data_IF_565183656455
#
_entry.id   IF_565183656455
#
_cell.length_a   1.000
_cell.length_b   1.000
_cell.length_c   1.000
_cell.angle_alpha   90.00
_cell.angle_beta   90.00
_cell.angle_gamma   90.00
#
_symmetry.space_group_name_H-M   'P 1'
#
loop_
_entity.id
_entity.type
_entity.pdbx_description
1 polymer ?
#
# COMPACT_ATOMS: atom_id res chain seq x y z
N UNK A 1 -22.68 -23.33 36.07
CA UNK A 1 -23.27 -24.29 35.30
C UNK A 1 -24.44 -23.12 34.38
N UNK A 2 -24.06 -22.83 33.39
CA UNK A 2 -25.08 -22.86 32.28
C UNK A 2 -24.45 -22.56 31.07
N UNK A 3 -23.96 -23.17 30.51
CA UNK A 3 -23.73 -22.55 28.73
C UNK A 3 -24.64 -21.57 28.55
N UNK A 4 -24.54 -20.46 27.78
CA UNK A 4 -24.81 -19.94 26.40
C UNK A 4 -24.61 -20.16 25.33
N UNK A 5 -24.34 -20.84 24.60
CA UNK A 5 -24.85 -20.95 23.19
C UNK A 5 -24.32 -19.19 22.29
N UNK A 6 -23.42 -19.08 21.65
CA UNK A 6 -23.60 -17.89 20.99
C UNK A 6 -23.30 -18.25 19.40
N UNK A 7 -24.28 -18.57 19.10
CA UNK A 7 -24.32 -19.14 17.64
C UNK A 7 -25.39 -17.98 17.20
N UNK A 8 -24.80 -17.46 15.40
CA UNK A 8 -25.63 -17.37 14.47
C UNK A 8 -26.91 -16.14 14.92
N UNK A 9 -26.25 -14.60 15.07
CA UNK A 9 -26.66 -13.48 14.90
C UNK A 9 -25.67 -12.53 14.03
N UNK A 10 -25.31 -12.86 12.74
CA UNK A 10 -24.21 -11.92 12.43
C UNK A 10 -24.88 -11.52 10.86
N UNK A 11 -25.70 -12.11 10.30
CA UNK A 11 -26.08 -11.91 9.23
C UNK A 11 -27.89 -11.12 9.05
N UNK A 12 -28.05 -9.79 8.70
CA UNK A 12 -28.87 -8.81 8.85
C UNK A 12 -29.03 -7.81 9.15
N UNK A 13 -28.23 -7.00 9.55
CA UNK A 13 -28.04 -5.54 9.75
C UNK A 13 -28.44 -4.76 8.60
N UNK A 14 -28.94 -5.03 7.51
CA UNK A 14 -29.38 -4.57 6.98
C UNK A 14 -30.08 -3.24 7.08
N UNK A 15 -30.42 -1.92 7.55
CA UNK A 15 -31.31 -1.35 8.12
C UNK A 15 -32.19 -0.48 6.96
N UNK A 16 -33.05 -1.28 6.88
CA UNK A 16 -34.64 -0.69 5.68
C UNK A 16 -34.96 0.45 6.55
N UNK A 17 -34.64 1.65 5.63
CA UNK A 17 -34.94 3.25 5.91
C UNK A 17 -36.05 3.43 4.68
N UNK A 18 -37.55 2.89 5.13
CA UNK A 18 -38.02 3.37 3.93
C UNK A 18 -37.63 2.30 3.04
N UNK A 19 -37.59 1.05 2.89
CA UNK A 19 -38.00 0.54 1.18
C UNK A 19 -36.57 0.51 0.39
N UNK A 20 -35.49 1.38 0.27
CA UNK A 20 -34.33 1.74 -0.25
C UNK A 20 -33.30 1.26 0.26
N UNK A 21 -32.90 -0.19 -0.17
CA UNK A 21 -31.61 -0.71 -0.01
C UNK A 21 -30.79 0.28 -0.09
N UNK A 22 -29.95 0.73 0.74
CA UNK A 22 -28.75 1.45 1.25
C UNK A 22 -28.38 0.89 -0.34
N UNK A 23 -27.27 1.74 -0.94
CA UNK A 23 -26.38 1.84 -2.25
C UNK A 23 -24.97 1.24 -1.81
N UNK A 24 -24.41 0.22 -2.34
CA UNK A 24 -22.66 -0.82 -1.76
C UNK A 24 -22.06 0.31 -1.73
N UNK A 25 -21.20 0.45 -0.80
CA UNK A 25 -19.84 0.56 0.04
C UNK A 25 -19.22 1.03 -1.32
N UNK A 26 -18.89 -0.44 -1.94
CA UNK A 26 -17.93 -0.15 -2.72
C UNK A 26 -18.43 -0.93 -4.23
N UNK A 27 -17.78 -0.39 -5.07
CA UNK A 27 -17.97 -0.37 -6.32
C UNK A 27 -17.18 -1.43 -7.30
N UNK A 28 -16.95 -2.00 -7.84
CA UNK A 28 -16.46 -3.10 -9.03
C UNK A 28 -15.42 -1.53 -9.89
N UNK A 29 -14.48 -1.94 -9.96
CA UNK A 29 -13.61 -0.93 -10.89
C UNK A 29 -13.83 -1.19 -12.20
N UNK A 30 -13.93 -2.54 -12.78
CA UNK A 30 -14.16 -3.01 -13.75
C UNK A 30 -15.66 -2.81 -14.63
N UNK A 31 -15.99 -2.30 -15.59
CA UNK A 31 -17.30 -2.91 -16.15
C UNK A 31 -17.17 -4.03 -16.01
N UNK A 32 -19.20 -4.83 -16.88
CA UNK A 32 -19.11 -6.49 -17.06
C UNK A 32 -18.05 -6.70 -18.28
N UNK A 33 -17.90 -5.36 -18.97
CA UNK A 33 -17.20 -5.81 -20.60
C UNK A 33 -15.92 -6.31 -20.58
N UNK A 34 -15.64 -4.97 -19.86
CA UNK A 34 -13.83 -5.24 -19.33
C UNK A 34 -13.18 -6.24 -18.41
N UNK A 35 -14.01 -6.79 -17.26
CA UNK A 35 -14.15 -7.96 -16.60
C UNK A 35 -14.41 -9.44 -17.71
N UNK A 36 -14.69 -9.56 -18.56
CA UNK A 36 -14.81 -10.50 -19.42
C UNK A 36 -13.89 -10.46 -19.88
N UNK A 37 -13.53 -9.25 -21.00
CA UNK A 37 -11.84 -9.20 -21.59
C UNK A 37 -11.14 -9.64 -20.95
N UNK A 38 -10.73 -9.03 -20.05
CA UNK A 38 -9.33 -9.49 -18.87
C UNK A 38 -9.45 -10.96 -18.23
N UNK A 39 -10.61 -11.74 -17.91
CA UNK A 39 -10.98 -12.82 -17.38
C UNK A 39 -10.74 -13.91 -18.91
N UNK A 40 -11.10 -13.20 -19.96
CA UNK A 40 -10.35 -13.98 -21.33
C UNK A 40 -8.79 -13.89 -21.52
N UNK A 41 -8.31 -13.10 -21.68
CA UNK A 41 -6.95 -12.90 -21.34
C UNK A 41 -5.96 -13.21 -20.14
N UNK A 42 -6.48 -13.45 -19.09
CA UNK A 42 -6.10 -14.48 -18.16
C UNK A 42 -5.98 -16.04 -18.45
N UNK A 43 -6.82 -16.22 -18.70
CA UNK A 43 -7.46 -17.45 -19.24
C UNK A 43 -6.49 -18.05 -20.84
N UNK A 44 -6.61 -17.26 -21.45
CA UNK A 44 -5.37 -17.22 -22.60
C UNK A 44 -3.97 -17.33 -22.11
N UNK A 45 -3.40 -16.62 -20.64
CA UNK A 45 -2.06 -16.49 -20.38
C UNK A 45 -2.20 -17.81 -18.86
N UNK A 46 -3.22 -18.41 -18.34
CA UNK A 46 -3.08 -19.95 -17.80
C UNK A 46 -2.84 -20.75 -18.62
N UNK A 47 -3.45 -20.52 -20.02
CA UNK A 47 -3.32 -21.87 -21.06
C UNK A 47 -1.79 -21.70 -21.39
N UNK A 48 -1.41 -20.87 -21.72
CA UNK A 48 0.46 -21.12 -21.99
C UNK A 48 1.09 -21.04 -20.97
N UNK A 49 0.86 -21.04 -19.74
CA UNK A 49 1.51 -20.95 -18.85
C UNK A 49 1.61 -22.67 -18.26
N UNK A 50 0.37 -23.53 -18.22
CA UNK A 50 0.23 -25.16 -18.75
C UNK A 50 1.06 -25.58 -19.52
N UNK A 51 0.88 -24.83 -21.12
CA UNK A 51 1.66 -25.51 -21.97
C UNK A 51 2.93 -25.01 -21.84
N UNK A 52 3.85 -24.30 -21.37
CA UNK A 52 5.26 -24.23 -20.90
C UNK A 52 6.19 -24.60 -20.06
N UNK A 53 4.92 -25.26 -18.56
CA UNK A 53 5.49 -26.14 -17.81
C UNK A 53 5.17 -27.07 -17.95
N UNK A 54 4.36 -28.04 -19.11
CA UNK A 54 4.03 -29.18 -19.64
C UNK A 54 5.42 -29.69 -20.77
N UNK A 55 5.85 -28.67 -21.48
CA UNK A 55 7.32 -28.39 -21.97
C UNK A 55 8.48 -28.87 -21.09
N UNK A 56 8.84 -27.58 -20.45
CA UNK A 56 9.51 -27.84 -18.97
C UNK A 56 9.88 -28.74 -18.52
N UNK A 57 8.70 -29.55 -17.67
CA UNK A 57 9.22 -30.86 -17.20
C UNK A 57 9.32 -31.85 -17.82
N UNK A 58 9.01 -32.03 -19.35
CA UNK A 58 10.20 -32.88 -20.06
C UNK A 58 11.11 -33.77 -19.53
N UNK A 59 11.02 -35.09 -19.88
CA UNK A 59 12.29 -35.67 -19.36
C UNK A 59 13.18 -35.57 -19.93
N UNK A 60 13.74 -35.29 -21.38
CA UNK A 60 14.58 -34.92 -22.18
C UNK A 60 15.30 -34.08 -21.57
N UNK A 61 14.66 -32.85 -20.46
CA UNK A 61 15.13 -31.59 -20.38
C UNK A 61 16.17 -32.00 -18.59
N UNK A 62 16.07 -33.02 -18.00
CA UNK A 62 16.19 -33.41 -17.03
C UNK A 62 18.17 -33.79 -17.16
N UNK A 63 18.71 -33.06 -17.23
CA UNK A 63 20.06 -33.56 -16.86
C UNK A 63 20.58 -34.31 -15.30
N UNK A 64 19.93 -33.24 -14.49
CA UNK A 64 20.39 -34.18 -12.85
C UNK A 64 18.95 -33.58 -12.01
N UNK A 65 18.84 -34.04 -10.73
CA UNK A 65 17.20 -34.08 -10.14
C UNK A 65 17.52 -32.33 -9.54
N UNK A 66 18.52 -32.33 -9.21
CA UNK A 66 18.71 -30.90 -8.08
C UNK A 66 19.09 -29.94 -9.19
N UNK A 67 19.69 -30.11 -10.33
CA UNK A 67 19.09 -29.14 -11.51
C UNK A 67 18.19 -28.81 -12.12
N UNK A 68 17.11 -29.62 -12.55
CA UNK A 68 16.21 -29.04 -12.60
C UNK A 68 15.26 -28.92 -11.81
N UNK A 69 15.21 -29.08 -10.46
CA UNK A 69 14.24 -28.68 -9.45
C UNK A 69 14.65 -26.99 -9.33
N UNK A 70 15.64 -26.99 -9.14
CA UNK A 70 16.23 -25.75 -8.69
C UNK A 70 16.48 -24.47 -9.69
N UNK A 71 16.18 -24.57 -11.00
CA UNK A 71 15.82 -24.21 -12.07
C UNK A 71 14.18 -24.17 -12.20
N UNK A 72 13.45 -25.04 -11.57
CA UNK A 72 12.22 -25.12 -11.55
C UNK A 72 11.83 -24.07 -10.96
N UNK A 73 12.61 -24.23 -9.04
CA UNK A 73 11.96 -22.93 -8.49
C UNK A 73 12.10 -21.48 -8.83
N UNK A 74 13.15 -21.45 -9.33
CA UNK A 74 13.54 -19.71 -9.88
C UNK A 74 12.56 -19.24 -10.67
N UNK A 75 12.46 -20.40 -12.08
CA UNK A 75 11.30 -20.40 -12.99
C UNK A 75 9.79 -20.07 -12.60
N UNK A 76 9.25 -20.82 -11.00
CA UNK A 76 7.85 -21.07 -10.77
C UNK A 76 7.70 -19.25 -9.77
N UNK A 77 8.87 -18.86 -9.53
CA UNK A 77 9.13 -17.34 -8.96
C UNK A 77 8.64 -16.73 -10.15
N UNK A 78 9.21 -16.55 -11.03
CA UNK A 78 8.94 -15.50 -12.63
C UNK A 78 7.63 -15.55 -12.93
N UNK A 79 7.07 -16.97 -13.42
CA UNK A 79 5.96 -17.25 -14.00
C UNK A 79 4.53 -17.25 -12.84
N UNK A 80 4.73 -17.70 -11.94
CA UNK A 80 3.55 -17.89 -10.92
C UNK A 80 3.02 -16.47 -10.50
N UNK A 81 4.02 -15.62 -10.25
CA UNK A 81 3.80 -14.25 -9.48
C UNK A 81 2.76 -13.59 -10.25
N UNK A 82 2.37 -13.78 -11.65
CA UNK A 82 1.24 -12.63 -12.11
C UNK A 82 0.58 -13.15 -11.46
N UNK A 83 0.02 -14.45 -11.02
CA UNK A 83 -1.42 -15.31 -11.18
C UNK A 83 -2.04 -14.42 -9.82
N UNK A 84 -1.52 -13.97 -8.45
CA UNK A 84 -0.97 -13.10 -7.56
C UNK A 84 -1.93 -11.69 -7.83
N UNK A 85 -1.14 -11.21 -8.83
CA UNK A 85 -1.35 -9.76 -9.44
C UNK A 85 -2.67 -10.22 -9.97
N UNK A 86 -3.16 -11.09 -11.16
CA UNK A 86 -4.67 -11.03 -11.69
C UNK A 86 -5.61 -11.28 -10.90
N UNK A 87 -5.41 -12.14 -9.88
CA UNK A 87 -6.34 -12.33 -8.55
C UNK A 87 -6.80 -11.33 -8.20
N UNK A 88 -5.45 -10.16 -7.18
CA UNK A 88 -6.67 -9.06 -6.98
C UNK A 88 -7.31 -8.30 -8.11
N UNK A 89 -5.91 -8.10 -9.44
CA UNK A 89 -7.37 -7.07 -10.32
C UNK A 89 -8.11 -7.40 -10.72
N UNK A 90 -8.59 -8.41 -10.88
CA UNK A 90 -10.45 -9.05 -11.13
C UNK A 90 -11.21 -8.56 -9.63
N UNK A 91 -10.47 -8.59 -8.45
CA UNK A 91 -10.87 -8.31 -7.57
C UNK A 91 -11.18 -6.51 -7.49
N UNK A 92 -10.67 -5.59 -7.97
CA UNK A 92 -10.69 -4.04 -8.19
C UNK A 92 -12.07 -3.79 -7.76
N UNK A 93 -12.13 -3.19 -6.34
CA UNK A 93 -13.47 -2.29 -6.22
C UNK A 93 -12.68 -0.71 -5.67
N UNK A 94 -13.43 0.33 -5.32
CA UNK A 94 -13.08 1.24 -5.31
C UNK A 94 -14.95 1.52 -4.38
N UNK A 95 -14.46 2.71 -3.00
CA UNK A 95 -15.55 3.49 -2.62
C UNK A 95 -16.29 4.30 -3.76
N UNK A 96 -17.57 4.49 -2.91
CA UNK A 96 -18.71 4.58 -4.30
C UNK A 96 -18.49 6.11 -4.19
N UNK A 97 -18.64 7.04 -4.82
CA UNK A 97 -18.38 8.66 -5.03
C UNK A 97 -20.00 9.21 -4.75
N UNK A 98 -21.22 8.09 -4.58
CA UNK A 98 -22.46 8.79 -4.58
C UNK A 98 -23.50 8.68 -3.20
N UNK A 99 -21.89 8.38 -2.32
CA UNK A 99 -22.73 8.42 -0.92
C UNK A 99 -22.17 9.82 -0.19
N UNK A 100 -23.44 10.08 0.62
CA UNK A 100 -23.22 11.11 1.91
C UNK A 100 -22.27 11.15 2.40
N UNK A 101 -21.55 11.68 2.71
CA UNK A 101 -20.59 12.19 4.35
C UNK A 101 -22.01 12.64 5.48
N UNK A 102 -21.79 12.15 6.47
CA UNK A 102 -22.23 12.57 8.10
C UNK A 102 -21.72 14.35 8.06
N UNK A 103 -22.60 14.88 8.06
CA UNK A 103 -21.89 16.16 8.54
C UNK A 103 -21.19 16.28 10.35
N UNK A 104 -21.66 15.59 10.80
CA UNK A 104 -21.25 15.94 12.38
C UNK A 104 -19.53 15.22 12.38
N UNK A 105 -19.34 14.35 11.58
CA UNK A 105 -18.03 14.28 11.79
C UNK A 105 -17.26 15.00 12.28
N UNK A 106 -15.80 14.97 13.23
CA UNK A 106 -15.20 15.68 13.50
C UNK A 106 -13.92 15.38 12.86
N UNK A 107 -13.31 15.88 11.68
CA UNK A 107 -12.25 15.57 10.69
C UNK A 107 -11.06 16.79 11.10
N UNK A 108 -9.57 16.13 11.11
CA UNK A 108 -8.46 16.78 11.06
C UNK A 108 -7.67 16.17 9.82
N UNK A 109 -6.99 17.54 9.02
CA UNK A 109 -6.03 17.30 8.13
C UNK A 109 -4.95 17.56 8.68
N UNK A 110 -3.59 16.49 8.73
CA UNK A 110 -2.56 16.86 9.83
C UNK A 110 -1.48 16.96 8.09
N UNK A 111 -0.73 17.96 7.89
CA UNK A 111 0.66 17.21 7.28
C UNK A 111 1.66 17.45 8.95
N UNK A 112 2.73 16.31 8.39
CA UNK A 112 4.02 16.26 9.05
C UNK A 112 5.26 17.36 8.51
N UNK A 113 6.02 17.75 9.40
CA UNK A 113 7.28 18.87 9.08
C UNK A 113 8.35 18.56 9.58
N UNK A 114 9.35 17.90 9.10
CA UNK A 114 10.71 17.99 9.39
C UNK A 114 12.00 18.89 9.70
N UNK A 115 12.97 19.17 10.46
CA UNK A 115 13.45 20.51 10.41
C UNK A 115 14.05 20.68 8.83
N UNK A 116 14.26 19.21 8.28
CA UNK A 116 15.09 19.47 7.00
C UNK A 116 14.30 19.92 5.83
N UNK A 117 13.33 20.14 5.72
CA UNK A 117 11.90 19.92 4.44
C UNK A 117 11.69 21.63 4.64
N UNK A 118 11.89 22.22 3.52
CA UNK A 118 11.52 23.59 2.83
C UNK A 118 10.04 24.01 3.44
N UNK A 119 10.04 25.49 3.65
CA UNK A 119 8.82 25.63 3.98
C UNK A 119 7.77 25.62 2.69
N UNK A 120 8.53 26.22 1.65
CA UNK A 120 7.45 26.12 0.66
C UNK A 120 6.78 24.97 -0.01
N UNK A 121 7.15 23.37 0.05
CA UNK A 121 6.92 22.97 0.26
C UNK A 121 5.43 22.29 0.93
N UNK A 122 6.25 22.25 2.35
CA UNK A 122 4.89 22.53 3.16
C UNK A 122 3.75 23.42 3.20
N UNK A 123 3.76 24.90 2.80
CA UNK A 123 2.91 26.05 2.47
C UNK A 123 2.07 25.21 1.61
N UNK A 124 2.82 24.70 0.45
CA UNK A 124 1.95 24.32 -0.93
C UNK A 124 0.53 23.00 -0.73
N UNK A 125 1.43 21.99 0.02
CA UNK A 125 0.64 21.04 0.92
C UNK A 125 -0.81 21.46 1.75
N UNK A 126 -0.15 22.96 2.66
CA UNK A 126 -1.16 23.47 3.58
C UNK A 126 -2.53 24.07 2.94
N UNK A 127 -2.14 24.87 1.73
CA UNK A 127 -2.63 25.31 1.10
C UNK A 127 -3.60 24.65 0.16
N UNK A 128 -3.59 23.56 -0.54
CA UNK A 128 -3.95 22.36 -1.05
C UNK A 128 -5.43 21.24 0.24
N UNK A 129 -4.51 21.33 1.50
CA UNK A 129 -5.30 21.39 2.78
C UNK A 129 -6.82 21.70 2.88
N UNK A 130 -6.50 23.25 2.97
CA UNK A 130 -7.01 24.56 3.55
C UNK A 130 -8.76 24.18 2.14
N UNK A 131 -7.61 23.87 1.20
CA UNK A 131 -9.50 24.27 -0.13
C UNK A 131 -9.87 22.87 0.05
N UNK A 132 -9.86 21.89 0.75
CA UNK A 132 -11.12 21.00 0.79
C UNK A 132 -12.00 21.08 1.38
N UNK A 133 -13.43 20.41 0.53
CA UNK A 133 -14.93 20.74 0.83
C UNK A 133 -15.45 20.10 1.95
N UNK A 134 -15.04 18.88 2.32
CA UNK A 134 -15.75 18.81 3.65
C UNK A 134 -15.03 19.65 5.24
N UNK A 135 -16.12 19.77 6.17
CA UNK A 135 -15.41 20.64 7.07
C UNK A 135 -14.62 19.85 7.77
N UNK A 136 -13.29 20.75 7.77
CA UNK A 136 -12.39 19.75 8.62
C UNK A 136 -11.05 20.71 9.37
N UNK A 137 -10.59 20.65 10.47
CA UNK A 137 -9.48 21.53 10.84
C UNK A 137 -8.66 21.11 10.36
N UNK A 138 -7.04 21.98 10.00
CA UNK A 138 -6.16 22.04 9.60
C UNK A 138 -4.78 22.00 10.57
N UNK A 139 -3.78 21.01 10.28
CA UNK A 139 -2.95 21.00 11.47
C UNK A 139 -1.19 20.69 11.11
N UNK A 140 -0.07 21.64 11.27
CA UNK A 140 0.79 21.62 10.87
C UNK A 140 1.37 20.74 11.93
N UNK A 141 2.32 19.30 12.27
CA UNK A 141 3.14 19.00 12.55
C UNK A 141 4.42 19.04 12.61
N UNK A 142 5.10 20.17 13.18
CA UNK A 142 5.96 20.33 12.95
C UNK A 142 7.14 20.35 13.93
N UNK A 143 8.49 19.79 13.79
CA UNK A 143 9.14 19.12 15.12
C UNK A 143 9.99 20.51 15.64
N UNK A 144 10.33 21.97 14.71
CA UNK A 144 10.63 23.04 15.63
C UNK A 144 9.91 24.12 14.52
N UNK A 145 9.10 24.46 14.78
CA UNK A 145 8.29 25.85 14.11
C UNK A 145 9.22 26.94 14.49
N UNK A 146 9.59 27.61 13.21
CA UNK A 146 9.98 29.34 13.41
C UNK A 146 8.81 30.02 13.50
N UNK A 147 9.26 31.09 14.00
CA UNK A 147 8.13 32.22 14.04
C UNK A 147 7.43 32.93 12.72
N UNK A 148 7.70 32.51 11.68
CA UNK A 148 7.51 32.56 10.20
C UNK A 148 6.57 32.10 10.07
N UNK A 149 6.70 30.56 10.33
CA UNK A 149 5.78 29.18 10.25
C UNK A 149 4.53 29.61 11.04
N UNK A 150 4.62 29.94 12.67
CA UNK A 150 3.95 30.06 13.41
C UNK A 150 2.81 31.61 12.42
N UNK A 151 3.69 33.04 12.59
CA UNK A 151 2.48 33.72 11.80
C UNK A 151 1.75 33.45 10.73
N UNK A 152 2.20 32.32 9.64
CA UNK A 152 1.50 32.01 8.69
C UNK A 152 0.76 31.07 8.77
N UNK A 153 0.64 30.13 9.59
CA UNK A 153 -0.34 29.14 10.09
C UNK A 153 -1.15 30.16 11.07
N UNK A 154 -1.05 31.03 12.22
CA UNK A 154 -2.21 31.78 12.46
C UNK A 154 -3.05 32.51 11.83
N UNK A 155 -2.56 32.96 10.18
CA UNK A 155 -3.08 34.02 9.56
C UNK A 155 -4.13 32.77 8.38
N UNK A 156 -3.66 31.81 8.35
CA UNK A 156 -4.44 30.82 7.39
C UNK A 156 -5.58 29.80 8.31
N UNK A 157 -5.80 30.25 9.42
CA UNK A 157 -6.13 29.18 10.76
C UNK A 157 -5.71 27.85 10.84
N UNK A 158 -4.49 27.56 10.31
CA UNK A 158 -3.76 26.34 10.81
C UNK A 158 -3.11 26.56 12.45
N UNK A 159 -3.81 25.00 12.82
CA UNK A 159 -3.24 24.48 13.88
C UNK A 159 -1.60 24.51 13.80
N UNK A 160 -1.21 24.40 14.94
CA UNK A 160 0.32 23.77 15.21
C UNK A 160 0.62 22.87 16.48
N UNK A 161 0.61 21.66 16.18
CA UNK A 161 1.14 20.69 16.95
C UNK A 161 2.88 21.07 17.18
N UNK A 162 3.43 20.62 17.93
CA UNK A 162 4.77 20.90 18.70
C UNK A 162 5.32 19.97 19.37
N UNK A 163 6.31 18.82 19.55
CA UNK A 163 6.89 18.07 20.39
C UNK A 163 8.08 18.88 21.02
N UNK A 164 8.87 19.68 20.38
CA UNK A 164 9.80 20.80 20.65
C UNK A 164 10.20 20.67 22.07
N UNK A 165 11.25 20.48 22.08
CA UNK A 165 11.68 20.38 23.72
C UNK A 165 10.83 19.48 24.94
N UNK A 166 10.00 18.88 24.36
CA UNK A 166 9.32 17.82 25.29
C UNK A 166 10.11 16.74 25.42
N UNK A 167 10.97 16.27 26.18
CA UNK A 167 12.09 15.04 26.45
C UNK A 167 10.95 13.80 26.27
N UNK A 168 9.88 13.78 26.69
CA UNK A 168 9.21 12.29 27.05
C UNK A 168 8.33 11.70 25.56
N UNK A 169 8.92 12.87 24.70
CA UNK A 169 8.35 12.45 23.03
C UNK A 169 9.51 12.50 22.30
N UNK A 170 10.56 12.39 23.07
CA UNK A 170 11.79 11.90 22.12
C UNK A 170 12.86 10.84 23.06
N UNK A 171 11.78 9.82 22.70
CA UNK A 171 12.54 8.56 23.24
C UNK A 171 13.13 7.65 22.00
N UNK A 172 13.95 6.68 22.54
CA UNK A 172 14.92 5.96 22.02
C UNK A 172 14.01 4.65 21.21
N UNK A 173 13.31 4.44 22.08
CA UNK A 173 12.13 3.59 21.98
C UNK A 173 10.72 3.56 21.69
N UNK A 174 9.95 3.03 20.33
CA UNK A 174 8.50 3.27 20.55
C UNK A 174 7.60 3.38 21.89
N UNK A 175 6.19 3.31 21.94
CA UNK A 175 6.17 5.37 21.39
C UNK A 175 6.96 6.29 21.49
N UNK A 176 6.81 6.91 20.70
CA UNK A 176 7.06 8.55 21.04
C UNK A 176 8.78 8.24 20.71
N UNK A 177 9.08 8.18 19.40
CA UNK A 177 10.65 7.85 19.08
C UNK A 177 10.69 9.17 18.50
N UNK A 178 12.22 9.59 19.12
CA UNK A 178 13.40 10.43 18.23
C UNK A 178 13.08 10.31 17.28
N UNK A 179 13.10 12.19 16.19
CA UNK A 179 13.35 11.62 14.71
C UNK A 179 12.56 10.85 13.67
N UNK A 180 11.67 10.52 13.98
CA UNK A 180 10.60 9.69 13.23
C UNK A 180 8.66 10.01 13.51
N UNK A 181 8.03 9.89 12.38
CA UNK A 181 6.95 10.59 12.09
C UNK A 181 5.84 10.35 12.62
N UNK A 182 6.59 8.86 13.55
CA UNK A 182 5.15 8.23 14.62
C UNK A 182 5.67 9.07 15.88
N UNK A 183 6.56 9.61 16.34
CA UNK A 183 6.86 10.39 17.37
C UNK A 183 6.40 11.83 17.24
N UNK A 184 6.38 12.41 16.05
CA UNK A 184 6.07 13.76 16.10
C UNK A 184 4.25 13.57 16.19
N UNK A 185 3.63 12.40 15.31
CA UNK A 185 2.15 12.25 15.39
C UNK A 185 1.50 12.22 16.71
N UNK A 186 2.76 10.85 17.32
CA UNK A 186 2.39 10.85 18.46
C UNK A 186 1.50 11.79 19.50
N UNK A 187 2.62 13.28 20.24
CA UNK A 187 2.03 14.18 20.13
C UNK A 187 0.63 15.14 19.85
N UNK A 188 0.70 14.60 18.81
CA UNK A 188 -0.79 15.43 18.46
C UNK A 188 -2.24 14.50 18.66
N UNK A 189 -1.89 13.52 18.10
CA UNK A 189 -2.89 12.00 18.68
C UNK A 189 -3.29 12.57 20.30
N UNK A 190 -1.98 12.52 21.39
CA UNK A 190 -2.34 12.30 22.21
C UNK A 190 -3.17 13.83 23.26
N UNK A 191 -2.26 15.03 22.74
CA UNK A 191 -3.42 16.05 22.84
C UNK A 191 -4.11 16.47 22.43
N UNK A 192 -4.73 16.51 21.49
CA UNK A 192 -5.54 16.97 20.28
C UNK A 192 -6.56 15.49 20.12
N UNK A 193 -6.04 15.08 18.85
CA UNK A 193 -6.54 13.72 17.75
C UNK A 193 -7.24 12.79 18.69
N UNK A 194 -7.08 12.06 20.03
CA UNK A 194 -7.91 11.51 20.17
C UNK A 194 -9.71 11.65 21.17
N UNK A 195 -9.47 13.41 21.27
CA UNK A 195 -10.34 14.05 22.48
C UNK A 195 -11.14 14.56 21.29
N UNK A 196 -10.25 15.25 20.18
CA UNK A 196 -11.20 16.20 19.53
C UNK A 196 -11.76 15.78 18.11
N UNK A 197 -11.06 15.00 17.80
CA UNK A 197 -11.42 14.34 16.10
C UNK A 197 -11.89 12.43 16.22
N UNK A 198 -13.26 12.59 15.16
CA UNK A 198 -13.17 11.00 15.19
C UNK A 198 -12.03 10.59 13.90
N UNK A 199 -11.78 11.31 12.79
CA UNK A 199 -10.85 10.66 11.99
C UNK A 199 -9.97 11.90 11.52
N UNK A 200 -8.53 11.30 11.28
CA UNK A 200 -7.50 12.20 10.87
C UNK A 200 -7.07 11.68 9.48
N UNK A 201 -6.63 12.43 8.48
CA UNK A 201 -5.93 12.53 7.24
C UNK A 201 -4.84 12.85 7.45
N UNK A 202 -3.83 11.83 7.30
CA UNK A 202 -2.38 12.44 7.67
C UNK A 202 -1.80 12.78 6.31
N UNK A 203 -0.77 13.48 5.98
CA UNK A 203 0.45 13.64 4.82
C UNK A 203 1.16 14.13 5.28
N UNK A 204 2.17 13.70 4.68
CA UNK A 204 3.79 13.84 3.84
C UNK A 204 3.77 15.57 3.61
N UNK A 205 4.56 16.21 4.06
CA UNK A 205 5.18 17.49 3.19
C UNK A 205 5.05 17.58 1.95
N UNK A 206 5.25 16.97 0.79
CA UNK A 206 5.73 16.90 -0.07
C UNK A 206 4.62 16.34 -1.04
N UNK A 207 3.36 15.54 -0.07
CA UNK A 207 2.43 15.10 -1.17
C UNK A 207 0.63 16.44 -0.66
N UNK A 208 0.58 16.71 -2.00
CA UNK A 208 -0.19 17.74 -2.24
C UNK A 208 -1.84 17.14 -2.64
N UNK A 209 -2.38 17.14 -1.84
CA UNK A 209 -4.01 16.80 -1.99
C UNK A 209 -4.83 17.13 -3.13
N UNK A 210 -5.60 16.52 -4.24
CA UNK A 210 -6.60 16.90 -4.90
C UNK A 210 -7.79 17.54 -4.31
N UNK A 211 -8.57 18.52 -5.15
CA UNK A 211 -9.35 18.72 -4.67
C UNK A 211 -10.31 17.35 -4.43
N UNK A 212 -11.52 17.21 -3.52
CA UNK A 212 -12.10 16.12 -3.16
C UNK A 212 -11.20 14.67 -2.47
N UNK A 213 -10.09 14.98 -2.34
CA UNK A 213 -9.35 14.17 -1.56
C UNK A 213 -9.78 13.53 -0.43
N UNK A 214 -10.47 15.11 0.09
CA UNK A 214 -10.89 14.14 1.90
C UNK A 214 -12.20 13.32 1.57
N UNK A 215 -12.92 14.48 1.30
CA UNK A 215 -14.25 13.34 0.92
C UNK A 215 -14.31 12.02 0.47
N UNK A 216 -13.49 11.81 -0.98
CA UNK A 216 -12.85 10.00 -0.93
C UNK A 216 -12.44 9.46 -0.41
N UNK A 217 -11.23 9.87 0.77
CA UNK A 217 -10.81 9.37 1.61
C UNK A 217 -11.39 8.57 2.98
N UNK A 218 -12.43 9.67 3.30
CA UNK A 218 -13.39 9.71 4.20
C UNK A 218 -14.48 8.53 4.04
N UNK A 219 -14.67 7.99 2.57
CA UNK A 219 -15.75 7.57 2.35
C UNK A 219 -16.02 6.00 3.17
N UNK A 220 -15.08 5.25 3.16
CA UNK A 220 -15.07 4.42 3.86
C UNK A 220 -15.49 3.48 5.31
N UNK A 221 -14.93 4.80 5.89
CA UNK A 221 -15.50 5.01 7.14
C UNK A 221 -17.05 5.07 7.88
N UNK A 222 -17.81 5.07 6.76
CA UNK A 222 -19.45 4.73 6.76
C UNK A 222 -19.33 3.32 6.92
N UNK A 223 -18.56 2.10 6.80
CA UNK A 223 -18.44 0.95 7.60
C UNK A 223 -17.93 1.34 8.72
N UNK A 224 -17.92 1.18 9.80
CA UNK A 224 -18.08 1.36 11.24
C UNK A 224 -16.50 0.23 11.91
N UNK A 225 -16.32 -0.70 11.62
CA UNK A 225 -15.44 -1.70 11.27
C UNK A 225 -14.29 -1.36 10.57
N UNK A 226 -14.27 0.02 10.08
CA UNK A 226 -13.21 0.20 8.96
C UNK A 226 -11.91 1.44 9.96
N UNK A 227 -10.84 1.09 10.25
CA UNK A 227 -10.05 1.30 11.24
C UNK A 227 -9.24 2.89 10.27
N UNK A 228 -8.46 2.08 9.32
CA UNK A 228 -8.04 2.70 8.22
C UNK A 228 -8.30 3.07 6.78
N UNK A 229 -7.80 4.06 6.26
CA UNK A 229 -8.04 3.88 4.85
C UNK A 229 -6.75 4.19 3.81
N UNK A 230 -6.01 3.69 3.39
CA UNK A 230 -4.88 3.19 2.37
C UNK A 230 -5.46 4.71 0.98
N UNK A 231 -4.47 5.33 0.36
CA UNK A 231 -4.80 5.71 -0.68
C UNK A 231 -3.68 6.35 -1.84
N UNK A 232 -4.12 6.06 -2.67
CA UNK A 232 -3.02 6.30 -4.20
C UNK A 232 -1.90 7.55 -3.68
N UNK A 233 -0.86 6.99 -3.48
CA UNK A 233 0.56 7.94 -3.70
C UNK A 233 1.36 7.85 -4.69
N UNK A 234 1.23 9.19 -5.23
CA UNK A 234 1.47 9.41 -6.88
C UNK A 234 2.72 10.53 -6.82
N UNK A 235 4.20 9.87 -6.76
CA UNK A 235 4.96 10.97 -7.08
C UNK A 235 5.42 11.47 -8.22
N UNK A 236 4.63 12.38 -9.02
CA UNK A 236 4.78 12.81 -9.96
C UNK A 236 4.97 13.86 -10.70
N UNK A 237 5.12 14.78 -9.30
CA UNK A 237 5.31 16.12 -9.22
C UNK A 237 6.40 16.93 -9.67
N UNK A 238 7.96 16.02 -9.97
CA UNK A 238 8.73 16.22 -10.28
C UNK A 238 9.20 14.87 -11.48
N UNK A 239 8.16 14.62 -11.95
CA UNK A 239 8.47 13.62 -13.37
C UNK A 239 9.15 14.08 -14.60
N UNK A 240 8.99 15.07 -15.14
CA UNK A 240 9.56 15.98 -15.87
C UNK A 240 11.28 15.83 -15.92
N UNK A 241 11.87 16.06 -14.75
CA UNK A 241 13.36 16.47 -14.13
C UNK A 241 14.09 14.98 -14.17
N UNK A 242 13.26 13.95 -13.79
CA UNK A 242 14.51 12.61 -13.90
C UNK A 242 13.67 11.43 -14.68
N UNK A 243 14.40 10.58 -15.44
CA UNK A 243 13.96 9.19 -15.42
C UNK A 243 13.76 8.29 -14.40
N UNK A 244 14.55 8.52 -13.14
CA UNK A 244 14.32 7.74 -11.95
C UNK A 244 12.74 7.55 -11.80
N UNK A 245 11.97 9.17 -11.71
CA UNK A 245 11.03 9.15 -11.21
C UNK A 245 10.07 8.65 -12.15
N UNK A 246 10.38 9.09 -13.51
CA UNK A 246 9.25 8.38 -14.53
C UNK A 246 9.30 6.37 -14.50
N UNK A 247 10.60 5.80 -13.94
CA UNK A 247 10.40 4.39 -14.18
C UNK A 247 10.13 4.08 -12.74
N UNK A 248 10.66 4.73 -11.14
CA UNK A 248 9.42 4.45 -10.16
C UNK A 248 7.95 4.35 -10.32
N UNK A 249 7.36 5.39 -10.91
CA UNK A 249 6.06 6.07 -11.15
C UNK A 249 5.17 4.78 -11.04
N UNK A 250 5.77 3.85 -12.50
CA UNK A 250 5.37 3.20 -13.24
C UNK A 250 5.17 1.59 -12.64
N UNK A 251 6.93 1.60 -11.48
CA UNK A 251 6.89 0.23 -11.20
C UNK A 251 5.27 0.65 -10.01
N UNK A 252 5.86 1.66 -9.23
CA UNK A 252 4.31 1.49 -7.59
C UNK A 252 3.42 1.85 -8.82
N UNK A 253 2.74 2.17 -9.65
CA UNK A 253 1.05 2.22 -10.43
C UNK A 253 0.68 0.92 -10.06
N UNK A 254 1.28 -0.15 -10.18
CA UNK A 254 0.89 -1.72 -9.49
C UNK A 254 0.63 -2.10 -8.30
N UNK A 255 2.02 -1.42 -7.46
CA UNK A 255 1.76 -1.93 -6.13
C UNK A 255 0.32 -0.50 -5.31
N UNK A 256 0.77 0.49 -5.80
CA UNK A 256 -0.02 1.47 -4.87
C UNK A 256 -1.59 1.78 -6.02
N UNK A 257 -1.86 1.26 -6.80
CA UNK A 257 -3.19 1.15 -7.39
C UNK A 257 -4.12 0.01 -7.27
N UNK A 258 -3.82 -0.81 -8.24
CA UNK A 258 -4.41 -1.90 -9.19
C UNK A 258 -4.55 -3.04 -7.84
N UNK A 259 -3.56 -3.03 -7.23
CA UNK A 259 -3.12 -4.28 -6.58
C UNK A 259 -4.05 -3.79 -5.00
N UNK A 260 -3.98 -2.42 -4.55
CA UNK A 260 -4.57 -1.65 -3.40
C UNK A 260 -5.64 -2.52 -4.00
N UNK A 261 -6.15 -1.72 -4.52
CA UNK A 261 -7.66 -1.45 -5.07
C UNK A 261 -8.29 -3.13 -4.89
N UNK A 262 -7.46 -4.07 -5.21
CA UNK A 262 -7.83 -5.58 -5.03
C UNK A 262 -8.25 -5.74 -3.84
N UNK A 263 -7.54 -5.29 -2.81
CA UNK A 263 -7.32 -5.62 -1.65
C UNK A 263 -8.90 -5.31 -0.90
N UNK A 264 -9.36 -4.17 -1.35
CA UNK A 264 -10.51 -4.00 -0.95
C UNK A 264 -11.33 -5.52 -0.79
N UNK A 265 -12.42 -4.89 0.44
CA UNK A 265 -13.70 -6.20 0.75
C UNK A 265 -12.92 -7.47 1.16
N UNK A 266 -12.21 -7.48 1.84
CA UNK A 266 -11.47 -8.28 3.01
C UNK A 266 -10.73 -9.14 3.10
N UNK A 267 -9.44 -7.98 2.49
CA UNK A 267 -7.94 -8.35 2.43
C UNK A 267 -7.73 -6.76 3.65
N UNK A 268 -6.22 -6.37 3.16
CA UNK A 268 -5.63 -5.33 3.92
C UNK A 268 -4.89 -4.40 3.06
N UNK A 269 -5.63 -3.73 2.57
CA UNK A 269 -5.16 -2.64 1.80
C UNK A 269 -3.89 -1.76 2.99
N UNK A 270 -2.91 -1.74 2.29
CA UNK A 270 -2.01 -0.85 3.18
C UNK A 270 -1.26 0.24 3.19
N UNK A 271 -1.19 0.85 4.27
CA UNK A 271 -1.15 2.28 4.70
C UNK A 271 0.19 2.30 3.99
N UNK A 272 0.13 3.61 3.11
CA UNK A 272 1.85 4.25 2.24
C UNK A 272 1.64 5.40 3.12
N UNK A 273 2.79 5.47 3.64
CA UNK A 273 2.90 6.33 4.14
C UNK A 273 3.12 7.72 4.13
N UNK A 274 2.97 8.10 2.92
CA UNK A 274 3.25 9.39 2.40
C UNK A 274 1.73 10.25 2.83
N UNK A 275 0.11 9.46 2.50
CA UNK A 275 -0.75 9.94 3.28
C UNK A 275 -1.21 8.84 3.43
N UNK A 276 -2.41 8.69 4.09
CA UNK A 276 -4.11 7.89 4.75
C UNK A 276 -4.58 8.49 5.62
N UNK A 277 -5.81 7.91 5.62
CA UNK A 277 -6.71 8.33 7.32
C UNK A 277 -7.12 7.05 7.85
N UNK A 278 -7.24 7.73 9.00
CA UNK A 278 -7.13 6.83 10.43
C UNK A 278 -8.59 7.18 11.07
N UNK A 279 -9.23 6.10 11.87
CA UNK A 279 -10.30 6.09 12.80
C UNK A 279 -9.33 6.66 14.15
N UNK A 280 -9.40 7.66 14.92
CA UNK A 280 -8.45 8.04 16.25
C UNK A 280 -9.04 6.83 17.29
N UNK A 281 -10.12 6.39 17.44
CA UNK A 281 -10.65 4.75 17.99
C UNK A 281 -9.55 3.88 17.85
N UNK A 282 -9.38 3.74 16.45
CA UNK A 282 -8.52 2.39 16.35
C UNK A 282 -7.29 2.59 16.96
N UNK A 283 -6.73 3.41 16.48
CA UNK A 283 -5.00 3.98 16.51
C UNK A 283 -4.97 3.80 18.53
N UNK A 284 -6.04 5.08 19.04
CA UNK A 284 -5.95 4.31 20.39
C UNK A 284 -5.88 2.92 21.11
N UNK A 285 -6.70 2.16 20.76
CA UNK A 285 -6.82 0.94 20.66
C UNK A 285 -5.38 0.21 20.50
N UNK A 286 -4.99 0.33 19.90
CA UNK A 286 -3.27 -0.28 18.73
C UNK A 286 -2.58 0.26 19.97
N UNK A 287 -2.51 1.50 20.63
CA UNK A 287 -1.49 2.10 21.16
C UNK A 287 -0.83 3.05 20.66
N UNK A 288 -1.12 3.51 19.47
CA UNK A 288 -0.74 4.76 18.59
C UNK A 288 0.05 3.76 17.36
N UNK A 289 0.66 4.59 16.49
CA UNK A 289 1.25 4.51 15.23
C UNK A 289 2.27 3.28 15.19
N UNK A 290 2.26 2.66 13.84
CA UNK A 290 3.13 1.45 14.55
C UNK A 290 4.67 1.54 14.36
N UNK A 291 5.48 1.16 15.16
CA UNK A 291 6.96 1.47 14.86
C UNK A 291 7.81 1.14 13.93
N UNK A 292 8.92 1.26 13.73
CA UNK A 292 10.18 1.65 12.67
C UNK A 292 9.81 2.56 11.62
N UNK A 293 10.70 2.70 10.77
CA UNK A 293 10.35 4.00 9.77
C UNK A 293 9.61 3.23 8.42
N UNK A 294 8.73 1.90 8.55
CA UNK A 294 7.46 2.06 7.97
C UNK A 294 6.69 1.57 8.91
N UNK A 295 5.98 2.55 9.24
CA UNK A 295 5.04 2.78 10.23
C UNK A 295 3.71 2.86 10.42
N UNK A 296 3.51 2.97 8.99
CA UNK A 296 2.43 2.75 7.86
C UNK A 296 1.83 1.27 7.86
N UNK A 297 2.95 0.39 7.42
CA UNK A 297 2.61 -0.99 7.31
C UNK A 297 2.90 -1.85 8.82
N UNK A 298 3.34 -1.09 9.53
CA UNK A 298 3.46 -1.92 10.86
C UNK A 298 2.46 -1.66 11.69
N UNK A 299 1.73 -0.08 11.22
CA UNK A 299 -0.18 0.16 11.53
C UNK A 299 -1.13 -0.79 10.73
N UNK A 300 -0.82 -0.80 9.64
CA UNK A 300 -1.83 -1.77 8.96
C UNK A 300 -1.85 -3.27 9.88
N UNK A 301 -0.38 -3.70 9.90
CA UNK A 301 -0.28 -5.16 10.83
C UNK A 301 -1.30 -4.96 12.20
N UNK A 302 -0.96 -4.18 13.24
CA UNK A 302 -1.22 -3.96 14.53
C UNK A 302 -2.71 -4.14 14.06
N UNK A 303 -3.79 -2.86 13.20
CA UNK A 303 -4.92 -2.71 13.23
C UNK A 303 -5.61 -4.45 13.00
N UNK A 304 -5.17 -4.90 11.96
CA UNK A 304 -5.80 -6.10 11.60
C UNK A 304 -5.87 -6.74 13.01
N UNK A 305 -4.69 -7.15 13.25
CA UNK A 305 -4.62 -8.07 14.69
C UNK A 305 -5.52 -7.63 15.55
N UNK A 306 -6.09 -6.27 15.31
CA UNK A 306 -7.35 -5.92 16.69
C UNK A 306 -8.36 -6.45 16.24
N UNK A 307 -8.54 -6.76 14.91
CA UNK A 307 -9.90 -7.05 13.95
C UNK A 307 -10.75 -5.91 13.32
N UNK A 308 -9.45 -4.62 13.48
CA UNK A 308 -10.08 -3.73 12.47
C UNK A 308 -9.88 -3.74 10.86
N UNK A 309 -10.37 -3.46 10.30
CA UNK A 309 -10.56 -3.47 8.48
C UNK A 309 -9.72 -2.44 7.99
N UNK A 310 -9.19 -2.24 6.70
CA UNK A 310 -8.54 -1.38 6.05
C UNK A 310 -9.92 -1.48 5.17
N UNK A 311 -9.81 -0.04 4.27
CA UNK A 311 -10.21 0.07 2.81
C UNK A 311 -8.93 0.82 2.34
N UNK A 312 -9.48 0.90 0.81
CA UNK A 312 -8.33 1.63 -0.19
C UNK A 312 -8.91 2.43 -1.27
N UNK A 313 -8.80 3.75 -0.76
CA UNK A 313 -9.81 4.81 -1.64
C UNK A 313 -9.26 5.25 -2.77
N UNK A 314 -9.53 4.53 -3.81
CA UNK A 314 -8.53 4.99 -5.06
C UNK A 314 -8.83 6.06 -5.40
N UNK A 315 -9.83 6.37 -5.21
CA UNK A 315 -10.19 8.41 -5.72
C UNK A 315 -9.65 9.88 -4.69
N UNK A 316 -9.30 9.04 -3.49
CA UNK A 316 -8.48 9.80 -3.09
C UNK A 316 -6.94 10.71 -3.13
N UNK A 317 -6.55 10.69 -4.28
CA UNK A 317 -5.06 11.15 -5.31
C UNK A 317 -4.24 12.71 -4.44
N UNK A 318 -3.03 11.81 -3.85
CA UNK A 318 -2.31 13.14 -3.47
C UNK A 318 -1.01 13.19 -4.36
N UNK A 319 -0.52 14.07 -4.70
CA UNK A 319 0.89 14.16 -5.53
C UNK A 319 2.13 14.68 -4.82
N UNK A 320 2.96 13.83 -4.91
CA UNK A 320 4.34 14.17 -4.64
C UNK A 320 5.76 14.16 -5.17
N UNK A 321 6.47 14.49 -5.01
CA UNK A 321 8.02 14.39 -5.37
C UNK A 321 8.81 12.97 -5.13
N UNK A 322 9.09 12.17 -6.51
CA UNK A 322 9.56 11.11 -6.36
C UNK A 322 11.10 11.21 -6.46
N UNK A 323 12.39 10.18 -5.67
CA UNK A 323 13.32 10.26 -6.15
C UNK A 323 14.25 11.17 -7.33
N UNK A 324 15.06 12.23 -7.12
CA UNK A 324 15.21 13.24 -8.05
C UNK A 324 16.73 12.25 -8.99
N UNK A 325 17.50 11.65 -7.96
CA UNK A 325 18.34 10.74 -8.11
C UNK A 325 18.25 8.88 -8.31
N UNK A 326 18.94 8.43 -9.22
CA UNK A 326 19.26 6.78 -9.08
C UNK A 326 19.81 6.44 -7.42
N UNK A 327 20.56 7.56 -6.87
CA UNK A 327 21.38 7.40 -5.38
C UNK A 327 20.15 7.12 -4.65
N UNK A 328 19.74 8.10 -4.75
CA UNK A 328 18.45 8.65 -3.37
C UNK A 328 17.35 7.54 -3.76
N UNK A 329 16.74 6.67 -5.10
CA UNK A 329 15.59 6.08 -4.97
C UNK A 329 16.52 4.38 -4.65
N UNK A 330 17.99 4.10 -4.63
CA UNK A 330 18.70 3.23 -4.16
C UNK A 330 18.88 3.30 -2.66
N UNK A 331 19.18 4.63 -1.92
CA UNK A 331 18.92 4.56 -0.62
C UNK A 331 17.26 4.24 -0.16
N UNK A 332 16.32 5.01 -0.55
CA UNK A 332 15.04 4.60 -0.07
C UNK A 332 14.44 3.02 -0.48
N UNK A 333 14.83 2.49 -1.63
CA UNK A 333 14.66 1.45 -1.34
C UNK A 333 15.24 0.04 -0.38
N UNK A 334 16.89 0.61 0.30
CA UNK A 334 17.24 -0.04 0.86
C UNK A 334 16.88 0.20 2.48
N UNK A 335 16.18 1.53 2.51
CA UNK A 335 15.23 1.40 4.13
C UNK A 335 14.14 0.99 3.97
N UNK A 336 13.49 0.80 3.13
CA UNK A 336 12.30 0.47 3.15
C UNK A 336 12.39 -1.23 3.51
N UNK A 337 13.39 -2.23 2.28
CA UNK A 337 13.81 -3.40 2.72
C UNK A 337 14.66 -3.79 4.14
N UNK A 338 15.32 -2.83 4.48
CA UNK A 338 15.77 -3.06 6.05
C UNK A 338 14.49 -2.79 7.03
N UNK A 339 13.49 -1.97 6.97
CA UNK A 339 12.81 -1.50 7.49
C UNK A 339 11.83 -3.07 7.84
N UNK A 340 11.48 -3.42 6.85
CA UNK A 340 10.28 -4.37 6.94
C UNK A 340 10.75 -5.95 6.99
N UNK A 341 12.22 -6.07 6.65
CA UNK A 341 13.17 -7.31 7.09
C UNK A 341 12.96 -6.90 9.13
N UNK A 342 13.07 -5.81 9.73
CA UNK A 342 13.15 -5.42 10.78
C UNK A 342 11.45 -5.95 11.61
N UNK A 343 10.34 -5.11 10.81
CA UNK A 343 9.23 -5.96 10.70
C UNK A 343 8.57 -7.70 10.80
N UNK A 344 9.77 -7.82 9.57
CA UNK A 344 9.51 -9.19 9.74
C UNK A 344 9.88 -10.03 10.90
N UNK A 345 10.79 -9.88 11.51
CA UNK A 345 11.72 -10.71 12.55
C UNK A 345 11.32 -10.17 13.91
N UNK A 346 11.08 -9.11 14.12
CA UNK A 346 10.81 -8.53 15.70
C UNK A 346 9.29 -8.37 15.71
N UNK A 347 8.05 -7.64 14.84
CA UNK A 347 7.36 -6.65 15.43
C UNK A 347 6.07 -7.92 14.59
N UNK A 348 6.18 -8.45 13.65
CA UNK A 348 5.19 -9.93 12.89
C UNK A 348 5.27 -10.62 14.07
N UNK A 349 6.19 -11.67 14.47
CA UNK A 349 5.38 -12.53 15.12
C UNK A 349 4.74 -12.79 16.26
N UNK A 350 4.64 -10.76 17.26
CA UNK A 350 3.67 -10.78 18.22
C UNK A 350 2.71 -10.98 17.81
N UNK A 351 2.03 -9.99 16.35
CA UNK A 351 0.69 -9.72 16.11
C UNK A 351 0.21 -10.78 15.08
N UNK A 352 0.88 -11.40 14.07
CA UNK A 352 0.29 -12.63 13.02
C UNK A 352 -0.03 -13.75 13.87
N UNK A 353 0.01 -14.05 14.80
CA UNK A 353 -1.02 -15.49 15.59
C UNK A 353 -2.44 -14.91 15.58
N UNK A 354 -2.93 -13.64 15.71
CA UNK A 354 -4.09 -13.22 15.84
C UNK A 354 -4.68 -12.85 14.24
N UNK A 355 -3.81 -12.57 13.09
CA UNK A 355 -4.36 -12.65 11.85
C UNK A 355 -5.18 -13.62 11.32
N UNK A 356 -6.40 -13.83 10.12
CA UNK A 356 -6.76 -14.95 9.75
C UNK A 356 -5.42 -15.10 8.34
N UNK A 357 -5.89 -16.53 8.03
CA UNK A 357 -4.61 -17.36 7.20
C UNK A 357 -4.25 -16.31 6.38
N UNK A 358 -5.65 -15.75 5.17
CA UNK A 358 -4.98 -15.26 3.92
C UNK A 358 -4.71 -13.76 4.46
N UNK A 359 -4.65 -12.98 5.68
CA UNK A 359 -4.17 -11.94 5.79
C UNK A 359 -2.42 -12.64 6.49
N UNK A 360 -1.98 -13.42 7.12
CA UNK A 360 -1.38 -14.27 7.30
C UNK A 360 -0.05 -14.18 6.30
N UNK A 361 -0.98 -14.85 5.30
CA UNK A 361 0.14 -15.03 3.93
C UNK A 361 0.24 -13.57 2.93
N UNK A 362 -0.82 -13.05 2.96
CA UNK A 362 -0.37 -11.28 2.53
C UNK A 362 0.68 -10.48 3.17
N UNK A 363 0.41 -10.29 4.95
CA UNK A 363 1.67 -9.67 5.73
C UNK A 363 3.13 -10.60 5.19
N UNK A 364 3.19 -11.56 5.11
CA UNK A 364 4.42 -12.34 5.28
C UNK A 364 4.60 -12.04 3.85
N UNK A 365 4.14 -12.35 2.55
CA UNK A 365 4.19 -12.45 1.31
C UNK A 365 5.19 -10.44 0.97
N UNK A 366 4.07 -9.84 1.44
CA UNK A 366 4.64 -8.62 1.46
C UNK A 366 6.27 -8.43 2.13
N UNK A 367 6.34 -8.87 3.37
CA UNK A 367 7.29 -8.28 4.18
C UNK A 367 8.85 -9.29 3.80
N UNK A 368 8.22 -10.73 3.07
CA UNK A 368 9.24 -11.50 2.53
C UNK A 368 9.71 -10.86 0.84
N UNK A 369 9.36 -9.88 0.51
CA UNK A 369 9.15 -9.87 -0.95
C UNK A 369 10.75 -9.62 -1.55
N UNK A 370 11.51 -8.67 -0.54
CA UNK A 370 12.71 -8.07 -0.49
C UNK A 370 13.59 -9.63 -0.48
N UNK A 371 13.64 -9.81 0.16
CA UNK A 371 14.87 -10.61 0.69
C UNK A 371 14.29 -12.47 -0.61
N UNK A 372 13.43 -12.66 -0.72
CA UNK A 372 12.68 -13.46 -2.07
C UNK A 372 13.14 -12.51 -3.39
N UNK A 373 13.07 -11.64 -3.72
CA UNK A 373 13.40 -11.45 -4.55
C UNK A 373 14.97 -11.18 -5.31
N UNK A 374 15.57 -10.61 -3.58
CA UNK A 374 17.07 -10.51 -3.81
C UNK A 374 17.59 -12.09 -3.92
N UNK A 375 17.11 -13.20 -3.78
CA UNK A 375 17.80 -14.28 -3.81
C UNK A 375 17.55 -15.23 -5.06
N UNK A 376 16.43 -14.86 -5.82
CA UNK A 376 16.11 -15.03 -6.95
C UNK A 376 16.85 -14.73 -8.08
N UNK A 377 17.15 -13.30 -7.81
CA UNK A 377 17.37 -12.21 -8.97
C UNK A 377 19.53 -13.04 -8.49
N UNK A 378 20.25 -13.17 -7.37
CA UNK A 378 20.91 -13.51 -6.79
C UNK A 378 21.00 -15.09 -8.06
N UNK A 379 20.23 -15.97 -7.76
CA UNK A 379 20.97 -17.45 -7.62
C UNK A 379 20.80 -17.32 -9.41
N UNK A 380 19.70 -16.59 -10.31
CA UNK A 380 19.56 -16.43 -11.54
C UNK A 380 21.05 -15.75 -12.53
N UNK A 381 21.56 -14.87 -11.47
CA UNK A 381 22.60 -14.76 -11.94
C UNK A 381 23.43 -15.98 -12.21
N UNK A 382 24.03 -16.19 -10.35
CA UNK A 382 25.18 -16.94 -10.07
C UNK A 382 24.59 -18.63 -11.01
N UNK A 383 23.32 -18.86 -11.07
CA UNK A 383 23.49 -20.68 -12.35
C UNK A 383 23.91 -20.46 -13.55
N UNK A 384 23.82 -19.70 -14.24
CA UNK A 384 24.75 -19.65 -15.35
C UNK A 384 26.17 -19.68 -15.68
N UNK A 385 26.67 -18.37 -14.44
CA UNK A 385 28.19 -17.86 -14.12
C UNK A 385 29.00 -19.69 -13.98
N UNK A 386 28.22 -20.81 -12.71
CA UNK A 386 28.83 -21.49 -11.77
C UNK A 386 28.72 -22.86 -13.57
N UNK A 387 27.50 -22.83 -14.35
CA UNK A 387 27.32 -23.53 -15.30
C UNK A 387 28.67 -23.57 -16.53
N UNK A 388 29.06 -22.27 -16.38
CA UNK A 388 30.44 -22.15 -17.14
C UNK A 388 31.63 -22.29 -17.25
N UNK A 389 31.70 -22.18 -15.36
CA UNK A 389 32.80 -22.48 -14.65
C UNK A 389 33.25 -24.12 -14.53
N UNK A 390 32.19 -24.54 -14.38
CA UNK A 390 32.42 -26.00 -13.70
C UNK A 390 32.12 -26.76 -15.26
N UNK A 391 31.93 -26.22 -16.50
CA UNK A 391 31.04 -27.45 -17.54
C UNK A 391 29.96 -27.97 -17.30
N UNK A 392 29.30 -27.75 -16.48
CA UNK A 392 27.87 -28.86 -15.96
C UNK A 392 26.94 -27.93 -16.25
N UNK A 393 26.47 -28.46 -17.35
CA UNK A 393 24.63 -27.94 -17.53
C UNK A 393 23.72 -28.03 -16.62
N UNK A 394 22.82 -27.53 -15.81
CA UNK A 394 21.89 -27.85 -14.94
C UNK A 394 20.67 -28.80 -15.34
N UNK A 395 20.43 -27.93 -16.93
CA UNK A 395 19.08 -28.45 -17.48
C UNK A 395 19.60 -28.32 -19.40
N UNK A 396 19.25 -29.67 -19.86
CA UNK A 396 19.48 -29.82 -21.52
C UNK A 396 18.03 -29.76 -22.11
N UNK A 397 18.24 -28.42 -22.47
CA UNK A 397 16.75 -27.18 -23.03
C UNK A 397 17.87 -26.41 -23.71
N UNK A 398 16.74 -26.30 -25.18
CA UNK A 398 17.84 -25.90 -26.30
C UNK A 398 17.58 -23.92 -25.64
N UNK A 399 18.12 -23.49 -26.21
CA UNK A 399 18.45 -21.93 -25.70
C UNK A 399 16.95 -21.35 -26.58
N UNK A 400 16.73 -21.88 -27.42
CA UNK A 400 16.13 -21.23 -28.48
C UNK A 400 14.32 -21.58 -28.52
N UNK A 401 14.29 -22.71 -27.94
CA UNK A 401 13.46 -23.21 -27.61
C UNK A 401 12.94 -23.09 -26.48
N UNK A 402 13.60 -22.98 -25.51
CA UNK A 402 13.39 -21.66 -23.82
C UNK A 402 12.63 -20.54 -24.98
N UNK A 403 13.62 -19.84 -25.45
CA UNK A 403 13.18 -18.48 -25.82
C UNK A 403 11.52 -18.53 -26.57
N UNK A 404 11.13 -19.31 -26.97
CA UNK A 404 10.03 -19.72 -27.85
C UNK A 404 9.04 -19.87 -27.39
N UNK A 405 9.15 -20.21 -26.22
CA UNK A 405 8.20 -20.76 -25.42
C UNK A 405 8.16 -19.69 -23.90
N UNK A 406 9.25 -19.03 -23.51
CA UNK A 406 9.05 -18.27 -22.30
C UNK A 406 8.74 -17.05 -22.71
N UNK A 407 8.86 -16.35 -24.22
CA UNK A 407 8.32 -15.47 -25.46
C UNK A 407 6.46 -15.29 -25.32
N UNK A 408 5.99 -16.62 -25.82
CA UNK A 408 4.73 -16.69 -25.96
C UNK A 408 4.10 -16.55 -24.46
N UNK A 409 4.75 -16.94 -23.44
CA UNK A 409 4.28 -16.97 -22.10
C UNK A 409 4.00 -15.61 -21.40
N UNK A 410 5.50 -15.05 -21.76
CA UNK A 410 5.65 -13.40 -21.36
C UNK A 410 4.17 -12.45 -22.43
N UNK A 411 4.37 -13.03 -23.63
CA UNK A 411 3.38 -12.39 -24.51
C UNK A 411 2.27 -12.10 -24.05
N UNK A 412 1.36 -13.22 -23.55
CA UNK A 412 0.71 -13.06 -22.77
C UNK A 412 -0.25 -13.12 -21.68
N UNK A 413 1.06 -12.71 -20.69
CA UNK A 413 0.88 -12.13 -19.88
C UNK A 413 0.86 -10.56 -19.58
N UNK A 414 1.53 -9.97 -20.43
CA UNK A 414 1.40 -8.40 -20.87
C UNK A 414 0.09 -7.85 -21.72
N UNK A 415 -0.88 -8.77 -22.09
CA UNK A 415 -2.35 -8.29 -22.66
C UNK A 415 -2.86 -8.10 -21.38
N UNK A 416 -3.11 -8.74 -20.25
CA UNK A 416 -3.74 -8.08 -19.52
C UNK A 416 -3.33 -6.99 -18.30
N UNK A 417 -2.07 -6.70 -18.27
CA UNK A 417 -1.46 -5.74 -18.09
C UNK A 417 -2.34 -4.54 -18.33
N UNK A 418 -1.50 -4.62 -19.73
CA UNK A 418 -1.67 -3.77 -20.70
C UNK A 418 -3.55 -3.12 -20.99
N UNK A 419 -4.34 -4.21 -20.75
CA UNK A 419 -5.78 -3.55 -20.49
C UNK A 419 -5.89 -2.41 -19.20
N UNK A 420 -5.55 -3.15 -18.01
CA UNK A 420 -5.89 -2.53 -16.91
C UNK A 420 -4.59 -0.85 -16.74
N UNK A 421 -3.83 -0.98 -17.57
CA UNK A 421 -3.12 0.66 -17.55
C UNK A 421 -3.48 1.53 -18.87
N UNK A 422 -4.46 0.94 -19.13
CA UNK A 422 -5.48 2.30 -19.98
C UNK A 422 -7.17 2.14 -19.29
N UNK A 423 -7.02 1.66 -18.14
CA UNK A 423 -8.12 1.85 -17.41
C UNK A 423 -8.00 2.92 -16.32
N UNK A 424 -9.22 3.73 -15.99
CA UNK A 424 -9.35 4.87 -15.31
C UNK A 424 -8.66 4.41 -13.77
N UNK A 425 -8.08 3.92 -13.20
CA UNK A 425 -6.80 2.75 -12.09
C UNK A 425 -5.43 3.51 -12.61
N UNK A 426 -5.31 3.49 -13.97
CA UNK A 426 -3.75 4.00 -14.14
C UNK A 426 -3.43 5.11 -15.14
N UNK A 427 -4.81 5.91 -15.27
CA UNK A 427 -4.80 7.07 -16.33
C UNK A 427 -4.10 8.02 -15.47
N UNK A 428 -4.18 7.98 -14.02
CA UNK A 428 -3.42 8.97 -13.26
C UNK A 428 -1.98 8.91 -12.99
N UNK A 429 -1.57 7.67 -13.80
CA UNK A 429 -0.13 7.46 -13.13
C UNK A 429 1.14 7.68 -14.91
N UNK A 430 0.14 8.51 -15.63
CA UNK A 430 0.58 8.33 -17.21
C UNK A 430 1.37 9.97 -16.96
#
# INVERSE_FOLDING_TARGET
MSSVSSSAVSHELGSTIRGRKMPPLLLSVFSQRERSIFLGLVTLWFATLIWFWRWWLQPQHITTIDGIILCSVLLAWNTMLPAYYFFFVWRMKRPNPNLDLPSHWRVAMVVTKAPSEPWDMVEKTLKAMIGQDYEHDNWLADEAPSPKTLAWCKANGVRVSSRHGIETYHRSTWPRRTKCKEGNLAYFYDYYGYEQYDFVAQLDADHTPKPGYLEAILRPFLDERIGYVAAPSICDANADRSWVVNARLFAEATMHGSLQAGYNDGWAPLCIGSHYAIRTQAVQEIGGLGPELAEDHTTTLMMNSYGWRGAFALDAEAHGDGPASFADFLVQEFQWARSLIVVLLSITPRYVGTLPPHLKFQFLFSQLWYPVFTLTMLAGSLLPIFALIFDRPWVNVDYFQFLAHSSLLTMTCIFPVILVSNDECARNWK
#
